data_IF_408062271690
#
_entry.id   IF_408062271690
#
_cell.length_a   1.000
_cell.length_b   1.000
_cell.length_c   1.000
_cell.angle_alpha   90.00
_cell.angle_beta   90.00
_cell.angle_gamma   90.00
#
_symmetry.space_group_name_H-M   'P 1'
#
loop_
_entity.id
_entity.type
_entity.pdbx_description
1 polymer ?
#
# COMPACT_ATOMS: atom_id res chain seq x y z
N UNK A 1 -9.43 1.75 25.49
CA UNK A 1 -8.76 2.48 25.15
C UNK A 1 -7.61 2.24 24.80
N UNK A 2 -7.04 2.26 26.30
CA UNK A 2 -5.07 1.57 26.37
C UNK A 2 -4.93 0.55 25.72
N UNK A 3 -5.99 -0.30 25.98
CA UNK A 3 -5.68 -1.84 25.30
C UNK A 3 -5.37 -1.51 24.13
N UNK A 4 -6.29 -0.74 23.29
CA UNK A 4 -6.22 -0.79 21.93
C UNK A 4 -5.02 0.45 21.46
N UNK A 5 -4.27 1.35 22.06
CA UNK A 5 -3.22 2.25 21.82
C UNK A 5 -2.00 1.40 22.08
N UNK A 6 -2.09 0.17 22.98
CA UNK A 6 -1.20 -0.61 23.40
C UNK A 6 -0.86 -1.79 22.33
N UNK A 7 -2.13 -1.67 21.70
CA UNK A 7 -2.37 -2.86 20.11
C UNK A 7 -1.74 -2.18 18.90
N UNK A 8 -1.47 -0.83 19.05
CA UNK A 8 -1.40 -0.19 17.82
C UNK A 8 0.06 0.19 18.35
N UNK A 9 0.58 0.48 19.16
CA UNK A 9 2.08 1.31 19.22
C UNK A 9 3.31 0.21 18.61
N UNK A 10 3.49 0.92 17.33
CA UNK A 10 4.08 0.52 16.69
C UNK A 10 5.64 0.50 17.15
N UNK A 11 6.91 -0.79 17.40
CA UNK A 11 8.35 -0.33 17.51
C UNK A 11 8.86 -0.89 15.93
N UNK A 12 10.17 -0.57 16.16
CA UNK A 12 10.88 -0.86 14.89
C UNK A 12 11.33 -2.24 15.05
N UNK A 13 10.72 -3.04 13.90
CA UNK A 13 11.51 -4.04 13.99
C UNK A 13 12.52 -5.11 13.65
N UNK A 14 12.83 -4.62 12.26
CA UNK A 14 13.59 -4.60 11.06
C UNK A 14 13.93 -3.49 9.87
N UNK A 15 14.90 -3.35 9.53
CA UNK A 15 14.82 -2.79 7.91
C UNK A 15 16.03 -3.36 6.98
N UNK A 16 14.67 -3.27 6.06
CA UNK A 16 15.55 -4.19 4.60
C UNK A 16 16.39 -2.75 3.92
N UNK A 17 17.38 -3.11 3.30
CA UNK A 17 17.92 -1.80 2.17
C UNK A 17 17.50 -2.91 1.05
N UNK A 18 16.21 -1.72 -0.08
CA UNK A 18 16.16 -1.99 -1.25
C UNK A 18 16.45 -1.57 -1.93
N UNK A 19 17.68 -1.68 -2.52
CA UNK A 19 18.24 -0.71 -3.76
C UNK A 19 17.60 -1.22 -5.24
N UNK A 20 18.01 -0.66 -6.44
CA UNK A 20 17.67 -0.82 -7.53
C UNK A 20 19.13 -0.33 -8.35
N UNK A 21 19.41 -0.76 -9.45
CA UNK A 21 20.34 0.42 -10.12
C UNK A 21 19.48 1.46 -10.46
N UNK A 22 19.74 2.65 -10.15
CA UNK A 22 19.41 4.20 -10.88
C UNK A 22 19.57 4.19 -11.91
N UNK A 23 18.84 4.81 -12.77
CA UNK A 23 18.94 4.98 -14.24
C UNK A 23 19.61 6.84 -14.34
N UNK A 24 20.66 7.00 -14.75
CA UNK A 24 20.98 8.24 -14.57
C UNK A 24 21.57 8.71 -12.97
N UNK A 25 21.05 9.87 -12.97
CA UNK A 25 21.36 10.67 -11.60
C UNK A 25 20.44 10.23 -10.35
N UNK A 26 19.34 9.81 -11.05
CA UNK A 26 17.94 9.95 -10.56
C UNK A 26 17.47 8.39 -9.46
N UNK A 27 17.84 8.65 -8.09
CA UNK A 27 17.41 7.47 -6.62
C UNK A 27 16.20 6.87 -7.18
N UNK A 28 16.48 5.37 -7.34
CA UNK A 28 15.38 4.72 -7.51
C UNK A 28 14.71 4.80 -5.59
N UNK A 29 13.18 4.32 -5.59
CA UNK A 29 12.70 4.17 -4.03
C UNK A 29 10.90 3.31 -4.89
N UNK A 30 10.84 2.55 -3.95
CA UNK A 30 9.33 1.78 -3.98
C UNK A 30 8.22 2.91 -4.25
N UNK A 31 7.48 2.14 -5.13
CA UNK A 31 5.75 3.18 -5.60
C UNK A 31 4.94 2.01 -4.99
N UNK A 32 5.11 1.02 -4.55
CA UNK A 32 4.28 0.12 -4.15
C UNK A 32 5.21 -1.15 -3.42
N UNK A 33 4.14 -1.78 -2.59
CA UNK A 33 4.21 -2.96 -2.06
C UNK A 33 3.17 -3.82 -1.81
N UNK A 34 3.12 -5.32 -2.33
CA UNK A 34 2.31 -6.37 -1.73
C UNK A 34 2.50 -7.67 -1.01
N UNK A 35 2.44 -7.89 -0.17
CA UNK A 35 3.04 -9.33 0.56
C UNK A 35 1.96 -10.22 0.97
N UNK A 36 2.37 -11.30 0.75
CA UNK A 36 1.99 -12.92 1.34
C UNK A 36 2.74 -13.30 2.46
N UNK A 37 2.35 -14.30 3.24
CA UNK A 37 2.90 -14.79 4.57
C UNK A 37 4.24 -15.14 3.98
N UNK A 38 4.48 -15.54 2.81
CA UNK A 38 6.37 -15.85 2.52
C UNK A 38 7.04 -14.98 1.75
N UNK A 39 6.15 -14.01 1.01
CA UNK A 39 7.02 -13.35 -0.47
C UNK A 39 6.78 -11.86 -0.10
N UNK A 40 7.39 -10.99 -0.40
CA UNK A 40 7.31 -9.80 -0.53
C UNK A 40 7.42 -9.67 -1.08
N UNK A 41 6.59 -8.51 -2.65
CA UNK A 41 6.91 -7.73 -3.74
C UNK A 41 7.09 -6.03 -3.32
N UNK A 42 8.46 -5.80 -3.93
CA UNK A 42 8.43 -4.31 -4.09
C UNK A 42 8.67 -3.58 -5.66
N UNK A 43 7.63 -2.76 -5.75
CA UNK A 43 7.81 -2.33 -7.05
C UNK A 43 8.17 -0.93 -6.99
N UNK A 44 9.92 -0.68 -7.73
CA UNK A 44 10.38 0.37 -7.55
C UNK A 44 9.88 1.73 -8.45
N UNK A 45 10.03 3.10 -8.56
CA UNK A 45 10.24 4.11 -9.59
C UNK A 45 10.85 3.57 -11.29
N UNK A 46 11.72 2.76 -11.05
CA UNK A 46 12.59 2.48 -12.46
C UNK A 46 11.87 1.21 -13.08
N UNK A 47 10.34 1.02 -12.94
CA UNK A 47 9.77 -0.04 -13.25
C UNK A 47 10.31 -1.48 -13.16
N UNK A 48 11.12 -2.13 -12.31
CA UNK A 48 11.06 -3.11 -11.83
C UNK A 48 10.51 -3.60 -10.50
N UNK A 49 9.89 -5.14 -10.27
CA UNK A 49 9.41 -5.33 -9.30
C UNK A 49 10.43 -6.37 -8.47
N UNK A 50 10.56 -6.46 -7.30
CA UNK A 50 11.92 -7.17 -6.62
C UNK A 50 10.82 -7.83 -6.17
N UNK A 51 11.16 -8.86 -5.57
CA UNK A 51 10.04 -10.52 -5.06
C UNK A 51 11.43 -10.88 -3.88
N UNK A 52 11.04 -10.83 -2.80
CA UNK A 52 11.92 -11.02 -1.07
C UNK A 52 11.13 -12.64 -0.63
N UNK A 53 11.94 -13.22 -0.65
CA UNK A 53 11.57 -14.40 0.37
C UNK A 53 11.59 -13.63 1.93
N UNK A 54 10.17 -13.12 2.79
CA UNK A 54 10.27 -13.00 4.09
C UNK A 54 10.78 -13.38 5.31
N UNK A 55 11.18 -14.77 5.06
CA UNK A 55 11.86 -15.36 6.03
C UNK A 55 13.32 -14.86 6.38
N UNK A 56 13.96 -14.54 5.44
CA UNK A 56 15.47 -14.81 5.11
C UNK A 56 15.80 -12.75 4.86
N UNK A 57 14.83 -11.98 4.16
CA UNK A 57 14.67 -10.93 3.65
C UNK A 57 15.93 -11.53 1.91
N UNK A 58 15.87 -12.18 1.44
CA UNK A 58 16.69 -11.72 0.49
C UNK A 58 15.86 -12.08 -0.69
N UNK A 59 16.42 -11.01 -2.05
CA UNK A 59 15.74 -11.20 -3.54
C UNK A 59 15.68 -12.72 -3.86
N UNK A 60 14.55 -12.96 -4.89
CA UNK A 60 14.31 -14.25 -5.20
C UNK A 60 14.47 -13.95 -6.54
N UNK A 61 13.82 -13.03 -7.25
CA UNK A 61 13.57 -12.77 -8.76
C UNK A 61 13.77 -11.13 -8.75
N UNK A 62 13.82 -10.50 -10.00
CA UNK A 62 13.43 -9.54 -10.34
C UNK A 62 12.74 -9.75 -11.57
N UNK A 63 11.62 -8.74 -11.60
CA UNK A 63 10.60 -8.95 -12.40
C UNK A 63 10.50 -7.43 -13.38
N UNK A 64 10.89 -7.81 -14.61
CA UNK A 64 11.47 -6.99 -15.38
C UNK A 64 10.81 -6.90 -16.59
N UNK A 65 9.91 -5.88 -17.18
CA UNK A 65 9.14 -5.71 -18.33
C UNK A 65 7.86 -4.61 -18.61
N UNK A 66 7.82 -3.80 -17.32
CA UNK A 66 6.98 -2.86 -17.32
C UNK A 66 7.34 -1.74 -17.90
N UNK A 67 6.89 -0.67 -18.70
CA UNK A 67 7.71 0.48 -19.45
C UNK A 67 7.48 1.99 -18.90
N UNK A 68 6.32 2.25 -17.98
CA UNK A 68 6.25 3.02 -17.06
C UNK A 68 6.10 2.86 -15.73
N UNK A 69 5.75 3.48 -14.74
CA UNK A 69 5.37 3.68 -13.60
C UNK A 69 4.64 2.52 -12.75
N UNK A 70 4.80 1.91 -12.30
CA UNK A 70 4.06 0.54 -11.88
C UNK A 70 3.29 0.94 -10.67
N UNK A 71 1.81 1.41 -10.59
CA UNK A 71 0.76 1.96 -10.33
C UNK A 71 0.37 0.99 -8.55
N UNK A 72 -0.11 -0.21 -8.97
CA UNK A 72 0.11 -1.54 -7.92
C UNK A 72 -0.26 -2.37 -8.38
N UNK A 73 0.28 -3.33 -7.42
CA UNK A 73 0.68 -4.76 -7.64
C UNK A 73 0.33 -5.34 -6.66
N UNK A 74 -0.39 -6.81 -6.86
CA UNK A 74 -1.14 -8.01 -6.00
C UNK A 74 -1.02 -9.40 -6.31
N UNK A 75 -0.90 -9.68 -5.15
CA UNK A 75 -0.40 -11.51 -5.32
C UNK A 75 -1.96 -11.97 -5.30
N UNK A 76 -2.11 -12.78 -6.25
CA UNK A 76 -2.93 -13.78 -6.28
C UNK A 76 -2.55 -15.42 -5.42
N UNK A 77 -4.03 -15.15 -4.05
CA UNK A 77 -3.75 -15.86 -3.03
C UNK A 77 -3.09 -17.55 -3.49
N UNK A 78 -2.62 -18.20 -2.40
CA UNK A 78 -1.98 -19.05 -2.21
C UNK A 78 -1.53 -19.71 -3.84
N UNK A 79 -0.90 -18.80 -4.49
CA UNK A 79 0.02 -18.87 -5.52
C UNK A 79 1.34 -17.97 -5.85
N UNK A 80 2.27 -18.47 -6.28
CA UNK A 80 3.64 -17.92 -6.61
C UNK A 80 2.98 -16.58 -8.49
N UNK A 81 1.90 -16.36 -7.88
CA UNK A 81 1.47 -15.45 -9.10
C UNK A 81 1.49 -13.87 -8.39
N UNK A 82 2.08 -12.72 -9.29
CA UNK A 82 1.48 -11.26 -8.65
C UNK A 82 1.20 -11.00 -10.39
N UNK A 83 0.29 -9.96 -10.01
CA UNK A 83 -0.10 -8.98 -10.89
C UNK A 83 0.52 -7.73 -10.68
N UNK A 84 0.66 -6.87 -11.56
CA UNK A 84 0.36 -5.49 -11.54
C UNK A 84 0.15 -4.83 -12.52
N UNK A 85 -0.24 -3.53 -12.71
CA UNK A 85 -0.55 -2.27 -13.18
C UNK A 85 0.21 -1.37 -13.69
N UNK A 86 0.21 -0.64 -14.36
CA UNK A 86 1.22 0.39 -14.84
C UNK A 86 0.60 1.44 -15.99
N UNK A 87 1.20 2.74 -15.71
CA UNK A 87 1.04 3.63 -16.46
C UNK A 87 1.33 3.44 -18.16
N UNK A 88 1.98 2.41 -18.43
CA UNK A 88 2.35 1.83 -19.82
C UNK A 88 1.49 0.51 -20.44
N UNK A 89 0.00 1.08 -19.61
CA UNK A 89 -1.07 1.04 -20.24
C UNK A 89 -1.61 -0.77 -19.92
N UNK A 90 -0.73 -1.80 -19.47
CA UNK A 90 -0.72 -3.01 -19.21
C UNK A 90 -1.06 -3.93 -18.12
N UNK A 91 -1.41 -4.80 -17.98
CA UNK A 91 -1.48 -5.30 -16.41
C UNK A 91 -1.15 -7.04 -16.68
N UNK A 92 0.32 -6.85 -16.25
CA UNK A 92 1.25 -8.02 -16.02
C UNK A 92 0.94 -8.99 -14.99
N UNK A 93 0.72 -10.05 -15.73
CA UNK A 93 0.76 -11.55 -14.56
C UNK A 93 2.42 -12.45 -14.67
N UNK A 94 2.86 -12.39 -13.44
CA UNK A 94 3.71 -13.04 -13.77
C UNK A 94 4.14 -14.20 -12.83
N UNK A 95 4.25 -15.01 -13.01
CA UNK A 95 5.30 -16.23 -11.98
C UNK A 95 6.67 -15.51 -11.30
N UNK A 96 6.07 -15.82 -9.74
CA UNK A 96 7.02 -15.34 -9.05
C UNK A 96 8.28 -16.02 -8.86
N UNK A 97 8.26 -17.52 -9.22
CA UNK A 97 9.62 -18.10 -8.93
C UNK A 97 10.41 -18.21 -10.12
N UNK A 98 9.96 -18.40 -11.54
CA UNK A 98 10.68 -18.32 -12.38
C UNK A 98 10.79 -16.39 -12.82
N UNK A 99 10.54 -15.74 -12.47
CA UNK A 99 10.56 -14.27 -12.73
C UNK A 99 9.66 -13.99 -14.11
N UNK A 100 9.01 -14.90 -15.02
CA UNK A 100 8.65 -14.84 -16.20
C UNK A 100 7.28 -13.96 -16.12
N UNK A 101 7.59 -13.35 -17.54
CA UNK A 101 5.77 -12.80 -17.52
C UNK A 101 4.96 -13.98 -18.27
N UNK A 102 4.57 -14.39 -17.45
CA UNK A 102 3.31 -15.34 -18.10
C UNK A 102 2.21 -14.80 -19.08
N UNK A 103 1.89 -13.47 -18.67
CA UNK A 103 0.77 -13.12 -19.66
C UNK A 103 0.79 -11.78 -19.49
N UNK A 104 0.61 -10.96 -20.66
CA UNK A 104 -0.23 -8.90 -20.63
C UNK A 104 -1.31 -8.94 -21.06
N UNK A 105 -1.73 -8.27 -20.33
CA UNK A 105 -2.83 -7.49 -20.97
C UNK A 105 -2.92 -6.26 -21.33
N UNK A 106 -3.59 -5.84 -22.35
CA UNK A 106 -2.99 -4.27 -23.17
C UNK A 106 -4.49 -4.00 -22.69
N UNK A 107 -4.08 -2.55 -22.73
CA UNK A 107 -5.31 -1.34 -22.19
C UNK A 107 -5.21 -0.32 -23.13
N UNK A 108 -6.80 0.38 -23.20
CA UNK A 108 -6.64 1.71 -23.98
C UNK A 108 -5.96 3.27 -23.19
N UNK A 109 -5.31 2.75 -21.76
CA UNK A 109 -5.62 3.89 -20.85
C UNK A 109 -4.38 3.05 -20.28
N UNK A 110 -4.29 4.21 -19.19
CA UNK A 110 -2.83 4.10 -18.13
C UNK A 110 -3.97 3.50 -16.99
N UNK A 111 -3.10 2.81 -16.17
CA UNK A 111 -3.59 1.73 -15.00
C UNK A 111 -4.06 2.08 -13.95
N UNK A 112 -4.07 2.46 -13.16
CA UNK A 112 -3.62 3.33 -11.35
C UNK A 112 -3.96 1.93 -10.33
N UNK A 113 -5.06 1.35 -11.10
CA UNK A 113 -5.16 0.44 -9.57
C UNK A 113 -6.13 -1.05 -10.10
N UNK A 114 -5.88 -1.79 -9.57
CA UNK A 114 -6.47 -3.24 -9.79
C UNK A 114 -6.63 -3.85 -8.55
N UNK A 115 -8.15 -4.67 -8.86
CA UNK A 115 -8.49 -5.32 -7.92
C UNK A 115 -8.71 -6.71 -7.81
N UNK A 116 -9.23 -7.73 -7.31
CA UNK A 116 -9.27 -9.28 -7.39
C UNK A 116 -10.23 -9.97 -6.45
N UNK A 117 -10.97 -10.99 -7.32
CA UNK A 117 -12.76 -11.39 -6.79
C UNK A 117 -12.19 -12.42 -7.65
N UNK A 118 -11.65 -13.82 -7.01
CA UNK A 118 -11.53 -14.93 -7.46
C UNK A 118 -10.36 -14.69 -9.05
N UNK A 119 -11.43 -14.91 -9.86
CA UNK A 119 -10.62 -14.69 -11.77
C UNK A 119 -10.87 -13.84 -12.05
N UNK A 120 -11.78 -13.11 -11.28
CA UNK A 120 -12.36 -11.48 -11.97
C UNK A 120 -11.56 -10.41 -11.39
N UNK A 121 -10.80 -9.92 -12.49
CA UNK A 121 -9.89 -8.65 -12.38
C UNK A 121 -10.37 -7.20 -12.37
N UNK A 122 -10.50 -6.99 -11.37
CA UNK A 122 -11.20 -5.17 -12.12
C UNK A 122 -10.05 -3.98 -12.48
N UNK A 123 -9.92 -3.48 -13.06
CA UNK A 123 -9.10 -2.21 -13.30
C UNK A 123 -9.64 -0.83 -13.67
N UNK A 124 -9.12 0.03 -13.10
CA UNK A 124 -9.02 1.28 -13.43
C UNK A 124 -8.16 1.68 -15.09
N UNK A 125 -8.85 1.75 -16.06
CA UNK A 125 -8.11 2.20 -17.02
C UNK A 125 -8.90 3.42 -17.38
N UNK A 126 -7.95 4.67 -17.37
CA UNK A 126 -7.84 6.14 -17.55
C UNK A 126 -9.57 6.44 -16.39
N UNK A 127 -10.32 6.67 -17.51
CA UNK A 127 -11.88 6.92 -16.99
C UNK A 127 -12.94 6.00 -16.67
N UNK A 128 -12.17 4.90 -16.99
CA UNK A 128 -12.94 3.60 -17.17
C UNK A 128 -12.55 2.81 -16.18
N UNK A 129 -13.91 1.51 -15.83
CA UNK A 129 -14.04 0.53 -14.76
C UNK A 129 -13.93 -0.96 -16.06
N UNK A 130 -12.93 -1.69 -16.06
CA UNK A 130 -13.08 -3.04 -17.00
C UNK A 130 -12.73 -4.12 -15.82
N UNK A 131 -13.71 -5.36 -16.34
CA UNK A 131 -13.43 -6.39 -15.45
C UNK A 131 -13.27 -7.40 -17.18
N UNK A 132 -12.52 -8.24 -16.29
CA UNK A 132 -11.51 -8.87 -17.26
C UNK A 132 -11.16 -10.45 -16.14
N UNK A 133 -11.86 -11.92 -17.01
CA UNK A 133 -11.41 -13.00 -16.26
C UNK A 133 -10.24 -13.19 -17.08
N UNK A 134 -9.40 -14.00 -15.56
CA UNK A 134 -7.72 -14.23 -15.80
C UNK A 134 -7.83 -15.87 -16.45
N UNK A 135 -8.73 -16.73 -16.05
CA UNK A 135 -9.06 -18.08 -16.92
C UNK A 135 -9.23 -17.88 -18.49
N UNK A 136 -10.22 -17.41 -18.58
CA UNK A 136 -10.75 -17.50 -19.56
C UNK A 136 -10.22 -16.52 -20.82
N UNK A 137 -9.04 -15.35 -20.24
CA UNK A 137 -8.49 -14.75 -20.95
C UNK A 137 -9.43 -13.25 -21.51
N UNK A 138 -10.27 -13.00 -21.00
CA UNK A 138 -11.13 -12.60 -21.91
C UNK A 138 -12.08 -11.06 -20.94
N UNK A 139 -12.16 -10.07 -21.76
CA UNK A 139 -12.93 -8.69 -20.95
C UNK A 139 -14.61 -9.44 -21.04
N UNK A 140 -15.06 -9.15 -19.73
CA UNK A 140 -16.37 -9.52 -19.33
C UNK A 140 -16.84 -8.22 -19.45
N UNK A 141 -16.85 -7.03 -19.05
CA UNK A 141 -17.53 -5.83 -18.91
C UNK A 141 -16.44 -4.71 -18.63
N UNK A 142 -17.13 -3.87 -19.52
CA UNK A 142 -16.47 -2.69 -19.20
C UNK A 142 -17.44 -1.01 -19.16
N UNK A 143 -17.33 -0.54 -18.06
CA UNK A 143 -17.93 0.80 -17.54
C UNK A 143 -16.97 1.93 -17.78
N UNK A 144 -18.06 2.56 -18.90
CA UNK A 144 -17.34 3.74 -19.78
C UNK A 144 -17.63 5.18 -19.32
N UNK A 145 -19.25 5.32 -18.53
CA UNK A 145 -19.54 6.48 -18.25
C UNK A 145 -19.53 6.21 -16.77
N UNK A 146 -18.85 5.61 -15.81
CA UNK A 146 -18.84 5.69 -14.51
C UNK A 146 -18.54 7.18 -14.05
N UNK A 147 -17.25 7.21 -14.63
CA UNK A 147 -16.37 8.45 -14.27
C UNK A 147 -15.49 9.46 -15.74
N UNK A 148 -15.11 10.63 -15.81
CA UNK A 148 -14.90 11.79 -16.38
C UNK A 148 -13.35 11.96 -16.26
N UNK A 149 -12.38 11.73 -15.20
CA UNK A 149 -11.43 11.69 -15.13
C UNK A 149 -10.92 10.49 -14.39
N UNK A 150 -9.81 9.79 -14.67
CA UNK A 150 -9.08 9.08 -13.96
C UNK A 150 -9.44 7.98 -12.89
N UNK A 151 -9.40 6.99 -13.09
CA UNK A 151 -9.52 5.97 -11.83
C UNK A 151 -8.79 5.75 -11.30
N UNK A 152 -8.73 6.32 -9.95
CA UNK A 152 -7.35 6.43 -9.01
C UNK A 152 -7.82 4.90 -7.98
N UNK A 153 -8.57 4.34 -7.91
CA UNK A 153 -8.89 2.91 -7.05
C UNK A 153 -9.39 2.57 -7.73
N UNK A 154 -9.72 0.84 -7.59
CA UNK A 154 -11.08 -0.28 -7.82
C UNK A 154 -10.87 -0.80 -6.77
N UNK A 155 -12.07 -1.26 -5.84
CA UNK A 155 -12.05 -2.73 -4.94
C UNK A 155 -13.07 -3.19 -4.98
N UNK A 156 -12.71 -4.11 -5.30
CA UNK A 156 -13.96 -5.46 -4.49
C UNK A 156 -14.37 -5.25 -3.49
N UNK A 157 -16.10 -5.40 -2.52
CA UNK A 157 -16.20 -5.84 -1.44
C UNK A 157 -15.59 -7.29 -0.90
N UNK A 158 -15.14 -6.83 0.85
CA UNK A 158 -14.77 -8.26 1.13
C UNK A 158 -15.54 -9.11 1.24
N UNK A 159 -16.49 -9.32 1.77
CA UNK A 159 -17.67 -10.08 1.15
C UNK A 159 -18.24 -10.58 0.35
N UNK A 160 -19.44 -9.33 0.15
CA UNK A 160 -20.25 -9.43 -1.16
C UNK A 160 -19.21 -9.39 -2.55
N UNK A 161 -19.33 -10.73 -3.07
CA UNK A 161 -18.59 -10.71 -4.82
C UNK A 161 -19.45 -10.12 -5.35
N UNK A 162 -20.77 -9.57 -5.22
CA UNK A 162 -21.36 -9.03 -6.80
C UNK A 162 -21.20 -7.24 -6.54
N UNK A 163 -20.42 -7.00 -5.21
CA UNK A 163 -20.01 -5.18 -5.38
C UNK A 163 -18.68 -5.07 -5.79
N UNK A 164 -18.06 -3.70 -6.22
CA UNK A 164 -17.42 -3.15 -6.35
C UNK A 164 -17.50 -2.11 -6.04
N UNK A 165 -16.63 -1.19 -5.92
CA UNK A 165 -16.30 0.46 -5.39
C UNK A 165 -15.47 1.01 -6.98
N UNK A 166 -15.54 2.06 -7.52
CA UNK A 166 -14.33 2.80 -7.59
C UNK A 166 -14.22 4.38 -7.19
N UNK A 167 -13.61 4.88 -7.47
CA UNK A 167 -12.97 6.72 -6.97
C UNK A 167 -12.42 7.43 -8.44
N UNK A 168 -12.59 8.42 -8.63
CA UNK A 168 -11.29 9.21 -9.35
C UNK A 168 -10.99 9.99 -8.87
N UNK A 169 -10.00 10.93 -9.78
CA UNK A 169 -9.75 12.04 -9.35
C UNK A 169 -11.07 13.56 -9.79
N UNK A 170 -11.75 12.84 -10.68
CA UNK A 170 -13.37 13.71 -10.78
C UNK A 170 -13.73 13.55 -9.22
N UNK A 171 -13.94 13.01 -8.21
CA UNK A 171 -13.80 13.55 -7.11
C UNK A 171 -15.63 12.45 -6.61
N UNK A 172 -15.62 11.66 -7.46
CA UNK A 172 -16.82 10.53 -7.39
C UNK A 172 -16.30 9.31 -6.78
N UNK A 173 -17.51 8.30 -6.31
CA UNK A 173 -17.12 7.42 -5.72
C UNK A 173 -18.57 6.66 -6.56
N UNK A 174 -17.94 5.66 -7.37
CA UNK A 174 -19.36 4.68 -7.94
C UNK A 174 -19.23 3.53 -7.24
N UNK A 175 -19.97 2.61 -7.45
CA UNK A 175 -20.76 1.58 -6.76
C UNK A 175 -21.23 0.51 -8.05
N UNK A 176 -20.87 -0.55 -7.88
CA UNK A 176 -21.35 -1.42 -8.98
C UNK A 176 -22.27 -2.64 -8.06
N UNK A 177 -23.12 -3.22 -9.17
CA UNK A 177 -23.64 -4.19 -8.52
C UNK A 177 -23.74 -5.38 -9.95
N UNK A 178 -22.49 -6.27 -9.53
CA UNK A 178 -22.26 -6.42 -10.65
C UNK A 178 -23.06 -8.07 -11.43
N UNK A 179 -24.17 -8.09 -10.23
CA UNK A 179 -25.64 -9.13 -10.84
C UNK A 179 -26.35 -8.57 -11.87
N UNK A 180 -26.37 -7.09 -11.72
CA UNK A 180 -26.61 -6.44 -12.93
C UNK A 180 -26.04 -6.38 -14.32
N UNK A 181 -27.35 -7.31 -15.21
CA UNK A 181 -26.81 -7.46 -16.87
C UNK A 181 -26.29 -5.72 -17.40
N UNK A 182 -27.40 -4.85 -17.32
CA UNK A 182 -27.27 -3.43 -18.05
C UNK A 182 -26.39 -3.15 -17.15
N UNK A 183 -24.90 -2.89 -18.41
CA UNK A 183 -23.95 -1.66 -17.54
C UNK A 183 -24.34 -0.60 -16.60
N UNK A 184 -25.35 0.34 -17.46
CA UNK A 184 -25.77 1.57 -17.36
C UNK A 184 -26.45 1.34 -15.50
N UNK A 185 -27.22 0.63 -15.41
CA UNK A 185 -27.95 0.08 -14.25
C UNK A 185 -27.13 -0.90 -13.15
N UNK A 186 -25.90 -1.36 -13.64
CA UNK A 186 -25.44 -1.51 -12.87
C UNK A 186 -24.32 -1.06 -12.02
N UNK A 187 -24.34 0.45 -11.95
CA UNK A 187 -24.25 1.50 -11.32
C UNK A 187 -25.35 2.11 -10.11
N UNK A 188 -25.00 1.45 -8.49
CA UNK A 188 -26.11 1.46 -8.34
C UNK A 188 -26.04 2.76 -7.26
N UNK A 189 -24.91 3.45 -6.97
CA UNK A 189 -24.74 4.83 -6.44
C UNK A 189 -23.74 5.51 -7.36
N UNK A 190 -23.88 6.50 -7.26
CA UNK A 190 -22.50 7.58 -6.99
C UNK A 190 -22.66 8.69 -6.17
N UNK A 191 -21.68 8.92 -5.24
CA UNK A 191 -21.79 9.28 -3.93
C UNK A 191 -20.50 10.79 -5.14
N UNK A 192 -21.02 11.92 -4.49
CA UNK A 192 -20.26 13.04 -4.92
C UNK A 192 -19.61 13.39 -3.38
N UNK A 193 -17.63 13.30 -3.30
CA UNK A 193 -16.85 13.42 -1.96
C UNK A 193 -16.41 14.61 -2.71
N UNK A 194 -16.82 15.43 -3.49
CA UNK A 194 -15.91 16.84 -3.81
C UNK A 194 -14.98 16.66 -3.67
N UNK A 195 -14.11 16.34 -3.72
CA UNK A 195 -12.15 16.22 -4.03
C UNK A 195 -11.68 14.88 -4.92
N UNK A 196 -10.86 14.74 -5.25
CA UNK A 196 -10.03 13.74 -5.99
C UNK A 196 -9.54 12.86 -4.85
N UNK A 197 -9.95 12.05 -4.95
CA UNK A 197 -10.00 10.60 -3.88
C UNK A 197 -8.87 10.03 -4.18
N UNK A 198 -7.48 9.83 -3.65
CA UNK A 198 -6.60 9.06 -3.50
C UNK A 198 -6.39 7.69 -2.91
N UNK A 199 -7.01 7.43 -1.82
CA UNK A 199 -7.40 5.92 -1.43
C UNK A 199 -8.87 5.61 -0.80
N UNK A 200 -9.28 5.21 -0.85
CA UNK A 200 -10.57 3.99 -0.82
C UNK A 200 -10.76 2.90 -0.17
N UNK A 201 -11.38 2.66 0.60
CA UNK A 201 -11.61 1.14 1.07
C UNK A 201 -12.76 0.78 2.19
N UNK A 202 -13.61 -0.32 2.47
CA UNK A 202 -13.83 -0.76 3.22
C UNK A 202 -14.20 -0.79 4.53
N UNK A 203 -14.84 -0.85 5.40
CA UNK A 203 -14.74 -0.66 6.77
C UNK A 203 -16.08 -1.00 7.37
N UNK A 204 -15.59 -1.56 8.70
CA UNK A 204 -17.19 -1.86 9.89
C UNK A 204 -17.01 -3.28 9.61
N UNK A 205 -17.70 -4.18 10.63
CA UNK A 205 -17.64 -5.42 10.87
C UNK A 205 -18.23 -6.53 9.96
N UNK A 206 -19.36 -5.87 8.87
CA UNK A 206 -19.97 -6.20 7.91
C UNK A 206 -19.17 -5.52 6.78
N UNK A 207 -17.98 -5.06 6.68
CA UNK A 207 -17.99 -4.25 5.67
C UNK A 207 -18.89 -2.86 5.13
N UNK A 208 -19.77 -2.74 5.58
CA UNK A 208 -21.26 -1.71 5.43
C UNK A 208 -20.51 -0.19 4.95
N UNK A 209 -19.89 0.18 5.29
CA UNK A 209 -18.72 2.11 5.30
C UNK A 209 -17.81 1.89 4.20
N UNK A 210 -17.49 3.01 4.12
CA UNK A 210 -16.55 3.45 3.37
C UNK A 210 -15.78 4.41 3.66
N UNK A 211 -14.54 4.66 3.88
CA UNK A 211 -13.73 5.38 4.60
C UNK A 211 -12.57 6.23 2.87
N UNK A 212 -12.66 7.06 2.74
CA UNK A 212 -11.96 7.84 1.85
C UNK A 212 -10.67 8.55 2.38
N UNK A 213 -9.62 8.73 1.66
CA UNK A 213 -8.81 10.02 1.97
C UNK A 213 -8.26 10.34 0.39
N UNK A 214 -8.25 12.01 0.16
CA UNK A 214 -8.55 12.40 -0.90
C UNK A 214 -7.15 13.39 -1.36
N UNK A 215 -6.61 13.51 -2.34
CA UNK A 215 -5.39 13.80 -2.48
C UNK A 215 -5.08 15.28 -1.73
N UNK A 216 -6.09 15.84 -1.83
CA UNK A 216 -6.25 17.12 -1.09
C UNK A 216 -6.26 16.94 0.84
N UNK A 217 -5.97 15.39 1.05
CA UNK A 217 -6.01 15.00 2.76
C UNK A 217 -6.98 15.36 3.57
N UNK A 218 -8.69 15.38 2.92
CA UNK A 218 -9.65 15.08 3.15
C UNK A 218 -10.24 13.57 3.81
N UNK A 219 -10.28 13.11 4.97
CA UNK A 219 -10.45 12.00 5.40
C UNK A 219 -12.10 12.18 5.68
N UNK A 220 -12.86 11.58 4.58
CA UNK A 220 -14.06 10.97 5.29
C UNK A 220 -14.59 9.90 5.10
N UNK A 221 -16.00 9.35 5.87
CA UNK A 221 -16.61 8.00 5.86
C UNK A 221 -18.20 8.06 5.23
N UNK A 222 -18.80 6.84 4.78
CA UNK A 222 -19.64 6.98 4.28
C UNK A 222 -20.35 5.96 4.03
N UNK A 223 -21.66 5.73 4.12
CA UNK A 223 -22.67 4.45 4.62
C UNK A 223 -22.94 4.11 2.99
N UNK A 224 -22.76 2.80 2.95
CA UNK A 224 -22.70 1.90 1.62
C UNK A 224 -24.43 2.19 1.27
N UNK A 225 -25.57 1.80 2.18
CA UNK A 225 -26.87 1.32 1.29
C UNK A 225 -27.50 2.73 1.21
N UNK A 226 -27.24 3.78 2.06
CA UNK A 226 -28.03 5.30 1.80
C UNK A 226 -26.44 6.46 0.45
N UNK A 227 -25.51 6.16 0.71
CA UNK A 227 -24.64 6.84 0.17
C UNK A 227 -24.33 7.90 0.85
N UNK A 228 -24.87 8.28 1.55
CA UNK A 228 -24.32 9.53 1.98
C UNK A 228 -23.36 9.52 3.68
N UNK A 229 -22.82 10.73 3.71
CA UNK A 229 -21.14 11.09 3.90
C UNK A 229 -21.79 10.73 6.05
N UNK A 230 -21.07 9.95 6.44
CA UNK A 230 -21.56 9.78 7.90
C UNK A 230 -20.21 11.23 8.56
N UNK A 231 -19.03 11.00 8.69
CA UNK A 231 -17.99 12.01 8.83
C UNK A 231 -17.25 12.28 7.97
N UNK A 232 -16.92 13.46 8.24
CA UNK A 232 -15.42 14.56 7.96
C UNK A 232 -14.74 14.80 8.63
N UNK A 233 -13.87 14.47 8.95
CA UNK A 233 -12.57 14.61 10.07
C UNK A 233 -12.30 16.08 9.98
N UNK A 234 -12.72 17.24 9.08
CA UNK A 234 -12.20 18.47 9.24
C UNK A 234 -11.84 18.94 8.01
N UNK A 235 -11.56 20.34 7.27
CA UNK A 235 -11.14 20.56 6.16
C UNK A 235 -9.10 20.59 5.67
N UNK A 236 -8.93 20.67 7.54
CA UNK A 236 -7.45 20.76 7.08
C UNK A 236 -7.07 19.87 8.42
N UNK A 237 -7.17 18.90 7.82
CA UNK A 237 -7.41 17.48 9.21
C UNK A 237 -5.43 17.78 9.86
N UNK A 238 -4.42 18.15 8.47
CA UNK A 238 -3.29 17.63 8.85
C UNK A 238 -2.95 19.12 9.84
N UNK A 239 -3.21 20.00 9.36
CA UNK A 239 -2.84 21.16 10.55
C UNK A 239 -2.92 21.39 12.06
N UNK A 240 -4.74 20.62 11.70
CA UNK A 240 -5.49 20.39 13.11
C UNK A 240 -4.38 19.40 14.18
N UNK A 241 -4.44 18.18 13.27
CA UNK A 241 -3.37 17.61 13.88
C UNK A 241 -1.60 17.88 14.48
N UNK A 242 -1.06 18.56 13.22
CA UNK A 242 0.35 19.12 13.29
C UNK A 242 0.01 19.94 15.22
N UNK A 243 -1.08 21.13 14.98
CA UNK A 243 -1.29 22.16 16.25
C UNK A 243 -1.31 21.51 17.34
N UNK A 244 -2.45 20.37 17.37
CA UNK A 244 -2.55 19.33 18.60
C UNK A 244 -1.68 18.65 19.25
N UNK A 245 -0.86 18.09 18.10
CA UNK A 245 0.40 17.37 18.95
C UNK A 245 1.60 17.84 18.86
N UNK A 246 1.40 19.00 18.52
CA UNK A 246 3.42 19.52 18.22
C UNK A 246 4.23 19.35 17.69
N UNK A 247 3.93 18.40 16.78
CA UNK A 247 5.12 17.74 15.54
C UNK A 247 4.14 18.36 14.29
N UNK A 248 5.22 18.69 13.43
CA UNK A 248 5.10 18.53 11.71
C UNK A 248 4.24 17.60 10.93
N UNK A 249 3.02 17.39 10.36
CA UNK A 249 2.76 16.55 9.86
C UNK A 249 3.00 16.79 8.31
N UNK A 250 3.38 16.86 7.42
CA UNK A 250 3.60 17.23 6.32
C UNK A 250 2.74 16.52 5.22
N UNK A 251 1.98 15.18 5.28
CA UNK A 251 1.69 15.00 4.02
C UNK A 251 0.58 13.42 5.25
N UNK A 252 -0.20 12.81 4.56
CA UNK A 252 -0.97 11.81 4.97
C UNK A 252 -0.40 10.45 3.68
N UNK A 253 -0.13 9.91 4.34
CA UNK A 253 0.47 8.56 3.58
C UNK A 253 -0.44 7.74 2.80
N UNK A 254 -1.88 7.08 4.03
CA UNK A 254 -2.57 6.00 3.48
C UNK A 254 -3.98 6.33 4.80
N UNK A 255 -5.19 5.92 4.77
CA UNK A 255 -5.57 4.87 5.43
C UNK A 255 -6.20 3.35 5.37
N UNK A 256 -6.21 2.67 6.76
CA UNK A 256 -6.19 1.41 6.03
C UNK A 256 -7.48 1.20 7.43
N UNK A 257 -8.47 0.03 7.31
CA UNK A 257 -9.04 -0.55 8.07
C UNK A 257 -8.66 -2.00 8.33
N UNK A 258 -8.61 -2.14 10.04
CA UNK A 258 -8.02 -3.23 10.63
C UNK A 258 -9.80 -3.80 11.30
N UNK A 259 -9.59 -5.28 10.42
CA UNK A 259 -10.88 -6.05 10.82
C UNK A 259 -10.74 -6.45 12.36
N UNK A 260 -9.50 -7.11 12.48
CA UNK A 260 -9.64 -7.86 13.61
C UNK A 260 -9.91 -6.89 15.11
N UNK A 261 -9.54 -5.46 15.18
CA UNK A 261 -10.17 -4.44 16.18
C UNK A 261 -11.03 -3.91 15.82
N UNK A 262 -11.72 -3.74 14.25
CA UNK A 262 -12.60 -2.99 14.09
C UNK A 262 -12.50 -1.26 13.91
N UNK A 263 -11.03 -0.76 13.38
CA UNK A 263 -10.50 0.38 13.63
C UNK A 263 -9.86 0.31 12.15
N UNK A 264 -10.14 1.94 12.08
CA UNK A 264 -9.51 2.64 10.87
C UNK A 264 -8.54 3.74 11.57
N UNK A 265 -6.85 3.20 11.14
CA UNK A 265 -5.65 3.58 11.27
C UNK A 265 -5.08 4.44 9.95
N UNK A 266 -5.25 5.73 10.31
CA UNK A 266 -4.41 6.72 9.13
C UNK A 266 -2.80 6.96 9.42
N UNK A 267 -2.08 7.37 8.11
CA UNK A 267 -1.04 7.33 8.62
C UNK A 267 -0.16 8.49 8.06
N UNK A 268 0.42 9.29 8.45
CA UNK A 268 0.88 10.69 8.17
C UNK A 268 2.76 10.23 8.69
N UNK A 269 3.36 11.36 7.78
CA UNK A 269 4.45 11.77 7.16
C UNK A 269 5.00 13.01 7.56
N UNK A 270 6.36 12.73 7.76
CA UNK A 270 7.35 14.02 7.42
C UNK A 270 7.93 13.68 6.48
N UNK A 271 9.24 14.83 6.13
CA UNK A 271 10.23 15.24 4.78
C UNK A 271 11.09 14.76 5.62
N UNK A 272 11.40 14.21 6.70
CA UNK A 272 12.50 13.71 7.76
C UNK A 272 12.66 12.01 7.86
N UNK A 273 11.51 11.28 7.16
CA UNK A 273 11.58 10.28 7.48
C UNK A 273 10.69 9.48 8.61
N UNK A 274 10.12 10.60 9.52
CA UNK A 274 9.06 9.98 10.71
C UNK A 274 7.97 9.63 9.64
N UNK A 275 7.29 8.43 10.47
CA UNK A 275 6.17 8.50 10.20
C UNK A 275 4.76 8.36 11.32
N UNK A 276 3.86 9.14 11.49
CA UNK A 276 3.24 8.66 12.74
C UNK A 276 1.57 8.15 12.11
N UNK A 277 1.23 7.60 13.34
CA UNK A 277 0.10 6.70 13.26
C UNK A 277 -0.61 7.52 14.27
N UNK A 278 -1.89 7.01 13.94
CA UNK A 278 -3.15 7.47 14.18
C UNK A 278 -4.73 7.03 14.03
N UNK A 279 -5.28 6.74 15.19
CA UNK A 279 -6.65 5.69 15.57
C UNK A 279 -7.44 6.68 14.86
N UNK A 280 -8.51 6.49 13.95
CA UNK A 280 -9.68 7.35 13.62
C UNK A 280 -10.89 6.50 14.15
N UNK A 281 -11.42 7.56 15.12
CA UNK A 281 -12.48 7.04 16.01
C UNK A 281 -13.20 8.04 14.88
N UNK A 282 -15.23 8.01 15.68
CA UNK A 282 -16.07 8.54 15.34
C UNK A 282 -16.44 9.81 15.14
N UNK A 283 -15.28 10.33 16.89
CA UNK A 283 -15.94 12.00 17.01
C UNK A 283 -14.22 12.66 16.55
N UNK A 284 -13.30 11.63 16.70
CA UNK A 284 -11.58 11.99 16.60
C UNK A 284 -10.87 11.45 16.17
N UNK A 285 -9.92 11.90 15.62
CA UNK A 285 -8.67 11.34 14.94
C UNK A 285 -7.67 11.53 16.68
N UNK A 286 -7.18 10.60 16.54
CA UNK A 286 -5.78 10.34 18.12
C UNK A 286 -4.69 9.82 17.57
N UNK A 287 -3.78 10.36 17.87
CA UNK A 287 -1.77 10.04 17.96
C UNK A 287 -1.95 8.65 18.73
N UNK A 288 -1.42 7.52 18.59
CA UNK A 288 -1.02 6.30 19.18
C UNK A 288 0.34 5.90 18.72
N UNK A 289 1.26 6.31 17.71
CA UNK A 289 2.70 5.80 17.32
C UNK A 289 3.54 6.72 16.60
N UNK A 290 4.90 6.72 16.57
CA UNK A 290 5.34 7.20 15.78
C UNK A 290 6.71 5.88 15.24
N UNK A 291 6.56 6.30 13.92
CA UNK A 291 7.76 5.62 13.20
C UNK A 291 9.23 5.86 12.85
N UNK A 292 9.93 6.28 13.85
CA UNK A 292 11.20 6.77 13.72
C UNK A 292 12.37 6.14 14.10
N UNK A 293 13.00 6.61 13.52
CA UNK A 293 14.65 6.18 13.25
C UNK A 293 14.94 5.07 12.40
N UNK A 294 13.62 4.82 11.06
CA UNK A 294 13.96 3.87 10.39
C UNK A 294 14.05 4.33 8.68
N UNK A 295 13.43 5.18 8.85
CA UNK A 295 13.60 6.13 7.07
C UNK A 295 14.61 7.06 7.73
N UNK A 296 14.59 7.55 6.61
CA UNK A 296 15.54 9.21 6.54
C UNK A 296 15.27 10.30 5.70
N UNK A 297 14.15 9.61 4.62
CA UNK A 297 13.42 10.45 3.85
C UNK A 297 11.90 10.08 3.34
N UNK A 298 11.27 10.21 2.49
CA UNK A 298 9.72 10.22 2.69
C UNK A 298 8.99 9.05 2.66
N UNK A 299 8.29 8.70 3.52
CA UNK A 299 7.79 7.43 3.37
C UNK A 299 6.53 7.76 2.63
N UNK A 300 6.27 6.94 1.53
CA UNK A 300 5.72 6.64 0.20
C UNK A 300 4.14 5.79 0.37
N UNK A 301 4.92 4.94 1.22
CA UNK A 301 3.73 3.31 1.46
C UNK A 301 4.01 3.11 3.26
N UNK A 302 2.66 2.66 3.07
CA UNK A 302 2.33 1.87 4.60
C UNK A 302 1.62 0.34 4.01
N UNK A 303 1.76 -0.78 4.03
CA UNK A 303 1.36 -1.32 3.90
C UNK A 303 1.29 -2.60 5.76
N UNK A 304 -0.32 -2.63 5.54
CA UNK A 304 -0.55 -3.72 6.74
C UNK A 304 -0.71 -5.10 6.66
N UNK A 305 0.66 -5.86 6.89
CA UNK A 305 0.73 -7.62 7.47
C UNK A 305 -0.30 -7.93 8.40
N UNK A 306 -1.32 -7.98 7.91
CA UNK A 306 -2.55 -8.98 9.03
C UNK A 306 -2.30 -9.88 9.30
N UNK A 307 -1.17 -11.00 8.68
CA UNK A 307 -0.68 -12.19 9.11
C UNK A 307 0.21 -12.21 10.49
N UNK A 308 1.13 -10.93 9.99
CA UNK A 308 1.88 -11.28 11.44
C UNK A 308 1.85 -9.73 12.23
N UNK A 309 1.00 -9.37 12.02
CA UNK A 309 0.40 -7.68 12.73
C UNK A 309 1.58 -7.07 12.54
N UNK A 310 1.95 -6.70 11.84
CA UNK A 310 3.06 -5.76 11.36
C UNK A 310 2.79 -4.86 10.42
N UNK A 311 3.37 -3.41 10.33
CA UNK A 311 3.51 -2.66 9.39
C UNK A 311 4.74 -2.83 8.75
N UNK A 312 4.57 -2.32 7.09
CA UNK A 312 5.59 -2.56 6.17
C UNK A 312 5.48 -0.96 5.76
N UNK A 313 6.58 -0.11 5.83
CA UNK A 313 6.43 1.23 5.45
C UNK A 313 7.89 0.95 4.00
N UNK A 314 7.61 1.72 2.89
CA UNK A 314 8.61 1.66 2.27
C UNK A 314 8.73 3.62 2.12
N UNK A 315 10.35 4.49 1.69
CA UNK A 315 10.42 5.41 1.65
C UNK A 315 11.25 5.86 0.21
N UNK A 316 11.42 6.78 -0.09
CA UNK A 316 12.33 7.37 -0.61
C UNK A 316 14.05 7.25 -0.55
N UNK A 317 14.27 6.81 0.18
CA UNK A 317 15.65 6.22 0.63
C UNK A 317 15.90 4.64 0.37
N UNK A 318 15.12 4.38 0.08
CA UNK A 318 15.36 3.14 -0.75
C UNK A 318 15.56 1.84 0.36
N UNK A 319 14.88 2.06 1.70
CA UNK A 319 14.29 1.35 2.51
C UNK A 319 12.96 0.92 2.50
N UNK A 320 13.07 -0.33 3.07
CA UNK A 320 11.57 -0.76 3.29
C UNK A 320 11.40 -1.19 4.93
N UNK A 321 11.14 -0.73 5.61
CA UNK A 321 11.18 -0.23 7.60
C UNK A 321 9.85 -1.56 7.69
N UNK A 322 10.07 -2.23 8.62
CA UNK A 322 9.20 -3.17 9.05
C UNK A 322 9.22 -2.89 10.85
N UNK A 323 7.25 -3.27 11.26
CA UNK A 323 7.10 -2.41 12.29
C UNK A 323 6.32 -3.12 12.80
N UNK A 324 6.71 -3.54 14.24
CA UNK A 324 5.66 -4.66 14.87
C UNK A 324 5.10 -4.41 16.44
N UNK A 325 4.23 -4.21 16.94
CA UNK A 325 3.65 -3.98 18.24
C UNK A 325 3.96 -5.09 19.12
N UNK A 326 4.19 -6.35 19.06
CA UNK A 326 4.69 -7.25 19.61
C UNK A 326 5.63 -7.83 20.38
N UNK A 327 5.86 -8.10 21.72
CA UNK A 327 6.60 -7.52 22.59
C UNK A 327 7.49 -9.11 22.90
N UNK A 328 6.91 -10.17 22.08
CA UNK A 328 7.30 -11.63 21.62
C UNK A 328 8.53 -11.47 20.95
N UNK A 329 8.30 -11.02 19.57
CA UNK A 329 8.95 -10.84 18.31
C UNK A 329 10.35 -9.49 18.70
N UNK A 330 9.93 -8.61 19.61
CA UNK A 330 11.08 -7.36 19.70
C UNK A 330 12.39 -8.12 21.05
N UNK A 331 11.70 -9.17 21.38
CA UNK A 331 13.16 -9.97 22.73
C UNK A 331 13.69 -10.66 22.17
N UNK A 332 12.99 -11.46 21.37
CA UNK A 332 13.98 -12.44 20.33
C UNK A 332 15.09 -11.85 19.44
N UNK A 333 14.92 -10.45 18.86
CA UNK A 333 15.87 -9.79 18.79
C UNK A 333 16.68 -9.29 19.31
N UNK A 334 16.04 -8.38 20.22
CA UNK A 334 17.47 -8.37 21.31
C UNK A 334 18.16 -9.33 21.39
N UNK A 335 18.29 -10.56 22.11
CA UNK A 335 18.69 -11.53 22.03
C UNK A 335 20.05 -12.01 20.86
N UNK A 336 18.90 -11.93 19.76
CA UNK A 336 19.95 -11.96 18.42
C UNK A 336 21.39 -10.82 18.41
N UNK A 337 20.81 -9.38 18.56
CA UNK A 337 21.63 -8.69 18.61
C UNK A 337 22.68 -8.36 19.58
N UNK A 338 21.95 -9.09 21.16
CA UNK A 338 23.41 -8.85 22.47
C UNK A 338 24.11 -10.28 22.33
N UNK A 339 23.82 -11.21 21.65
CA UNK A 339 24.60 -11.92 21.09
C UNK A 339 25.84 -12.03 20.15
N UNK A 340 25.37 -11.32 18.52
CA UNK A 340 26.51 -11.06 18.08
C UNK A 340 26.82 -9.83 18.20
N UNK A 341 26.86 -9.16 19.09
CA UNK A 341 27.61 -7.82 19.92
C UNK A 341 28.57 -8.41 20.96
N UNK A 342 27.98 -9.88 21.88
CA UNK A 342 29.05 -10.28 22.58
C UNK A 342 30.21 -11.18 21.90
N UNK A 343 29.98 -11.40 20.75
CA UNK A 343 30.99 -12.12 20.11
C UNK A 343 32.05 -11.13 19.19
N UNK A 344 32.47 -10.18 19.42
CA UNK A 344 33.36 -9.36 18.47
C UNK A 344 34.10 -8.58 20.01
N UNK A 345 34.19 -8.88 20.84
CA UNK A 345 35.22 -8.60 22.01
C UNK A 345 36.40 -9.81 21.89
N UNK A 346 36.86 -10.16 21.41
CA UNK A 346 38.60 -10.67 21.20
C UNK A 346 39.08 -11.34 20.09
N UNK A 347 39.67 -9.71 19.30
CA UNK A 347 40.85 -10.54 18.47
C UNK A 347 41.46 -8.94 17.91
N UNK A 348 41.70 -8.45 19.22
CA UNK A 348 43.21 -7.43 18.57
C UNK A 348 44.51 -8.77 18.10
N UNK A 349 44.49 -8.19 16.75
CA UNK A 349 46.41 -8.69 16.16
C UNK A 349 46.24 -7.72 14.76
N UNK A 350 47.21 -6.99 14.94
CA UNK A 350 47.71 -5.86 14.33
C UNK A 350 48.52 -6.51 13.03
N UNK A 351 48.18 -5.86 11.95
CA UNK A 351 48.63 -5.94 10.41
C UNK A 351 49.15 -4.68 9.90
N UNK A 352 50.57 -4.20 10.34
CA UNK A 352 50.77 -2.93 9.44
C UNK A 352 50.94 -3.48 8.04
N UNK A 353 50.55 -2.98 6.99
CA UNK A 353 50.83 -2.89 5.34
C UNK A 353 51.32 -1.68 5.28
N UNK A 354 52.19 -1.31 4.85
CA UNK A 354 53.00 0.02 4.71
C UNK A 354 52.22 0.17 2.84
N UNK A 355 52.43 1.92 2.57
CA UNK A 355 51.87 2.48 0.97
C UNK A 355 53.21 2.34 0.23
N UNK A 356 53.31 1.67 -0.75
CA UNK A 356 54.04 2.28 -2.12
C UNK A 356 53.76 3.14 -3.01
N UNK A 357 54.41 4.44 -2.57
CA UNK A 357 54.57 5.50 -3.46
C UNK A 357 55.15 6.75 -2.50
N UNK A 358 56.62 6.78 -2.29
CA UNK A 358 57.57 7.50 -2.49
C UNK A 358 58.67 7.36 -3.33
N UNK A 359 59.11 7.87 -4.33
CA UNK A 359 59.64 8.22 -5.60
C UNK A 359 60.35 6.85 -6.05
#
# INVERSE_FOLDING_TARGET
MDQLISQLNFKSHNSIIHSVDSIGDDTCYVLDLSVTPNLLAAAGSNYLIKIYDRSNNTILNVLSGHKDAINETKFIENTNTLLSCSSDKTVKIWDTKTGQCSQTINQQGEIFSIDLNGDILAMGVGSMVVLYNLSTKKMIRKFDCSHTEDVTRVRFHPIDKNKLVSCSVDGLICMYDLEQADDDDAIVHVINAEDSIGNIGFFGSAYQYLYTLSHTERLATWDLTTGLKIKHYGADLRSTLSDRYKFEINYFISCIYDNASNQLILFGGDFNGTGHVFLVTPDEVIQISKLENVHTDVIRNVFWDKFKSELITSSEDSKIGFWTNNPSITNILKINNDTSSNKMKDDKLKSKKTSPYNK
#
